data_IF_382803869316
#
_entry.id   IF_382803869316
#
_cell.length_a   1.000
_cell.length_b   1.000
_cell.length_c   1.000
_cell.angle_alpha   90.00
_cell.angle_beta   90.00
_cell.angle_gamma   90.00
#
_symmetry.space_group_name_H-M   'P 1'
#
loop_
_entity.id
_entity.type
_entity.pdbx_description
1 polymer ?
#
# COMPACT_ATOMS: atom_id res chain seq x y z
N UNK A 1 25.61 -22.89 62.02
CA UNK A 1 25.08 -23.87 62.29
C UNK A 1 24.43 -24.21 60.90
N UNK A 2 24.64 -25.33 60.39
CA UNK A 2 24.49 -26.02 59.28
C UNK A 2 23.34 -27.12 58.98
N UNK A 3 22.07 -26.92 58.27
CA UNK A 3 20.97 -27.46 57.79
C UNK A 3 21.25 -27.57 56.16
N UNK A 4 21.71 -29.17 55.94
CA UNK A 4 21.45 -29.86 54.93
C UNK A 4 19.95 -30.46 54.38
N UNK A 5 19.29 -29.93 53.45
CA UNK A 5 18.16 -31.04 53.30
C UNK A 5 18.79 -31.80 52.20
N UNK A 6 18.17 -32.91 51.73
CA UNK A 6 18.00 -33.97 50.99
C UNK A 6 17.75 -33.99 50.00
N UNK A 7 18.30 -34.36 48.48
CA UNK A 7 17.68 -34.96 47.52
C UNK A 7 16.46 -36.21 47.39
N UNK A 8 15.38 -35.74 47.38
CA UNK A 8 14.15 -37.23 46.71
C UNK A 8 14.44 -36.97 45.14
N UNK A 9 14.78 -37.86 44.52
CA UNK A 9 14.87 -38.95 43.42
C UNK A 9 13.64 -39.15 43.66
N UNK A 10 12.69 -39.35 42.52
CA UNK A 10 10.90 -39.60 42.29
C UNK A 10 11.27 -40.65 41.28
N UNK A 11 11.40 -42.06 41.65
CA UNK A 11 10.82 -43.36 40.66
C UNK A 11 9.76 -42.78 39.69
N UNK A 12 9.79 -42.98 38.37
CA UNK A 12 8.75 -42.95 37.34
C UNK A 12 8.76 -44.27 36.89
N UNK A 13 7.37 -45.49 37.18
CA UNK A 13 7.09 -46.52 36.76
C UNK A 13 7.03 -46.46 35.18
N UNK A 14 7.21 -47.86 34.26
CA UNK A 14 7.27 -47.88 33.31
C UNK A 14 5.39 -48.17 32.91
N UNK A 15 5.66 -47.55 32.10
CA UNK A 15 3.87 -47.56 31.28
C UNK A 15 4.31 -49.03 29.91
N UNK A 16 3.84 -49.84 30.08
CA UNK A 16 2.86 -50.40 28.91
C UNK A 16 2.77 -50.10 27.38
N UNK A 17 3.86 -50.50 26.79
CA UNK A 17 3.83 -51.03 25.41
C UNK A 17 2.18 -51.11 24.96
N UNK A 18 0.94 -50.74 24.55
CA UNK A 18 -0.07 -51.08 24.07
C UNK A 18 0.43 -50.74 22.31
N UNK A 19 0.53 -52.26 21.88
CA UNK A 19 0.88 -51.65 20.07
C UNK A 19 -0.49 -52.20 19.59
N UNK A 20 -1.02 -50.80 18.67
CA UNK A 20 -2.00 -50.82 17.83
C UNK A 20 -1.51 -50.96 16.57
N UNK A 21 -2.76 -51.90 15.94
CA UNK A 21 -2.39 -52.30 14.80
C UNK A 21 -3.13 -51.37 13.75
N UNK A 22 -2.43 -50.26 13.11
CA UNK A 22 -2.89 -49.62 12.29
C UNK A 22 -3.04 -50.13 11.13
N UNK A 23 -4.67 -50.17 10.65
CA UNK A 23 -5.01 -50.33 9.53
C UNK A 23 -4.38 -49.84 8.29
N UNK A 24 -3.40 -49.92 7.25
CA UNK A 24 -3.40 -49.20 6.00
C UNK A 24 -4.43 -49.53 5.30
N UNK A 25 -5.87 -48.54 4.66
CA UNK A 25 -6.19 -48.27 4.18
C UNK A 25 -5.69 -47.83 2.53
N UNK A 26 -5.06 -48.70 1.65
CA UNK A 26 -4.39 -48.15 0.27
C UNK A 26 -5.91 -47.65 -0.38
N UNK A 27 -6.03 -46.11 -0.23
CA UNK A 27 -6.04 -45.68 -1.53
C UNK A 27 -6.02 -45.33 -2.38
N UNK A 28 -5.84 -46.04 -3.61
CA UNK A 28 -5.44 -45.55 -5.27
C UNK A 28 -5.74 -44.57 -5.27
N UNK A 29 -5.17 -43.61 -5.47
CA UNK A 29 -5.87 -42.17 -6.46
C UNK A 29 -5.02 -42.60 -7.87
N UNK A 30 -5.62 -42.55 -8.42
CA UNK A 30 -5.49 -42.58 -9.97
C UNK A 30 -4.82 -41.27 -10.55
N UNK A 31 -3.89 -41.32 -10.89
CA UNK A 31 -3.62 -39.76 -11.53
C UNK A 31 -4.15 -40.22 -12.84
N UNK A 32 -5.44 -38.97 -12.90
CA UNK A 32 -5.92 -38.27 -14.36
C UNK A 32 -4.66 -37.44 -14.77
N UNK A 33 -4.02 -38.45 -16.14
CA UNK A 33 -3.22 -37.45 -16.75
C UNK A 33 -4.10 -36.74 -17.63
N UNK A 34 -4.40 -35.77 -17.62
CA UNK A 34 -4.60 -34.56 -18.66
C UNK A 34 -3.89 -34.10 -19.80
N UNK A 35 -3.93 -35.10 -20.74
CA UNK A 35 -3.86 -34.79 -22.39
C UNK A 35 -4.12 -33.99 -23.25
N UNK A 36 -2.95 -32.68 -23.01
CA UNK A 36 -3.46 -32.00 -23.84
C UNK A 36 -3.16 -32.03 -24.93
N UNK A 37 -3.81 -32.00 -26.46
CA UNK A 37 -4.15 -32.46 -27.47
C UNK A 37 -3.03 -31.63 -28.61
N UNK A 38 -2.30 -32.81 -29.04
CA UNK A 38 -1.41 -32.46 -29.68
C UNK A 38 -1.68 -32.30 -30.70
N UNK A 39 -0.82 -30.74 -31.42
CA UNK A 39 -1.23 -29.75 -32.24
C UNK A 39 -1.13 -30.64 -33.52
N UNK A 40 -1.50 -31.03 -34.63
CA UNK A 40 -1.11 -32.12 -36.06
C UNK A 40 -0.79 -30.42 -36.84
N UNK A 41 0.43 -30.82 -36.53
CA UNK A 41 1.27 -30.17 -38.50
C UNK A 41 0.23 -30.29 -39.90
N UNK A 42 -0.61 -29.26 -39.84
CA UNK A 42 -1.09 -29.78 -41.40
C UNK A 42 0.06 -28.74 -42.39
N UNK A 43 0.73 -28.80 -42.84
CA UNK A 43 1.70 -28.24 -43.97
C UNK A 43 0.23 -28.45 -45.56
N UNK A 44 -0.26 -26.93 -45.10
CA UNK A 44 -0.99 -26.21 -46.49
C UNK A 44 -0.31 -24.88 -46.90
N UNK A 45 0.38 -25.20 -48.00
CA UNK A 45 0.81 -23.84 -48.67
C UNK A 45 -0.62 -23.84 -49.73
N UNK A 46 -0.70 -22.60 -49.13
CA UNK A 46 -1.86 -21.69 -49.96
C UNK A 46 -1.74 -20.17 -49.76
N UNK A 47 -1.89 -19.88 -51.17
CA UNK A 47 -1.90 -18.33 -52.06
C UNK A 47 -2.03 -17.35 -50.76
N UNK A 48 -1.41 -16.17 -50.54
CA UNK A 48 -1.86 -15.35 -49.99
C UNK A 48 -2.72 -14.38 -51.38
N UNK A 49 -3.97 -14.52 -50.31
CA UNK A 49 -4.89 -13.58 -51.58
C UNK A 49 -4.74 -12.23 -50.19
N UNK A 50 -4.00 -11.04 -50.44
CA UNK A 50 -3.81 -9.69 -49.76
C UNK A 50 -5.42 -9.60 -49.77
N UNK A 51 -6.40 -9.73 -48.27
CA UNK A 51 -7.26 -8.94 -47.33
C UNK A 51 -6.73 -8.12 -47.21
N UNK A 52 -7.88 -6.82 -48.05
CA UNK A 52 -7.22 -5.37 -47.57
C UNK A 52 -8.04 -5.17 -46.06
N UNK A 53 -7.32 -4.38 -45.12
CA UNK A 53 -8.23 -4.50 -43.75
C UNK A 53 -9.22 -3.80 -43.98
N UNK A 54 -10.10 -4.26 -44.14
CA UNK A 54 -11.73 -3.08 -43.60
C UNK A 54 -11.25 -3.15 -42.25
N UNK A 55 -10.88 -1.60 -42.23
CA UNK A 55 -10.89 -1.01 -40.68
C UNK A 55 -12.31 -1.02 -40.29
N UNK A 56 -12.65 -2.04 -39.70
CA UNK A 56 -13.60 -1.72 -38.69
C UNK A 56 -13.53 -0.33 -37.65
N UNK A 57 -14.29 0.27 -37.90
CA UNK A 57 -14.20 1.78 -36.61
C UNK A 57 -14.83 1.09 -35.56
N UNK A 58 -13.33 0.48 -34.56
CA UNK A 58 -13.46 0.45 -33.52
C UNK A 58 -14.36 1.79 -33.06
N UNK A 59 -15.74 1.15 -32.35
CA UNK A 59 -16.00 2.45 -31.99
C UNK A 59 -15.49 2.51 -30.47
N UNK A 60 -14.43 3.85 -30.16
CA UNK A 60 -13.89 4.11 -29.28
C UNK A 60 -15.06 4.52 -28.41
N UNK A 61 -15.06 3.55 -27.50
CA UNK A 61 -16.10 3.67 -26.23
C UNK A 61 -15.60 4.65 -25.65
N UNK A 62 -15.98 5.67 -25.60
CA UNK A 62 -16.11 7.33 -25.28
C UNK A 62 -16.41 6.91 -23.78
N UNK A 63 -14.93 6.33 -23.50
CA UNK A 63 -14.63 6.57 -21.77
C UNK A 63 -15.25 8.05 -20.84
N UNK A 64 -16.45 8.32 -20.83
CA UNK A 64 -16.86 9.67 -20.07
C UNK A 64 -15.33 10.24 -19.27
N UNK A 65 -14.75 10.97 -19.90
CA UNK A 65 -13.80 12.22 -19.37
C UNK A 65 -14.04 12.49 -18.11
N UNK A 66 -13.20 12.67 -16.81
CA UNK A 66 -13.84 13.19 -15.71
C UNK A 66 -14.44 14.19 -15.85
N UNK A 67 -15.29 14.42 -15.33
CA UNK A 67 -16.35 15.78 -15.66
C UNK A 67 -17.75 15.37 -16.28
N UNK A 68 -17.53 14.42 -17.24
CA UNK A 68 -18.94 13.67 -18.11
C UNK A 68 -20.07 13.35 -17.08
N UNK A 69 -19.65 12.55 -16.16
CA UNK A 69 -20.70 12.38 -15.20
C UNK A 69 -21.75 13.69 -14.95
N UNK A 70 -23.40 13.57 -14.45
CA UNK A 70 -23.95 14.35 -14.39
C UNK A 70 -23.04 14.66 -12.71
N UNK A 71 -22.92 15.94 -12.21
CA UNK A 71 -22.07 16.12 -10.84
C UNK A 71 -23.36 15.69 -9.68
N UNK A 72 -22.69 15.17 -9.27
CA UNK A 72 -22.69 14.02 -8.11
C UNK A 72 -23.20 15.23 -6.91
N UNK A 73 -24.27 15.57 -6.54
CA UNK A 73 -24.08 16.00 -5.19
C UNK A 73 -24.21 15.47 -3.54
N UNK A 74 -22.54 15.51 -3.27
CA UNK A 74 -22.43 14.90 -1.98
C UNK A 74 -23.77 15.39 -1.28
N UNK A 75 -24.17 14.32 0.49
CA UNK A 75 -24.96 14.29 1.40
C UNK A 75 -24.45 15.64 2.14
N UNK A 76 -24.67 16.11 2.67
CA UNK A 76 -24.13 17.42 3.78
C UNK A 76 -24.53 16.94 5.06
N UNK A 77 -23.19 17.40 5.54
CA UNK A 77 -23.17 17.24 7.44
C UNK A 77 -23.86 18.68 7.88
N UNK A 78 -24.16 18.17 9.68
CA UNK A 78 -25.31 18.80 10.44
C UNK A 78 -24.62 20.44 9.57
N UNK A 79 -23.41 20.89 9.34
CA UNK A 79 -23.01 22.16 9.40
C UNK A 79 -22.46 22.52 8.19
N UNK A 80 -23.21 21.60 6.76
CA UNK A 80 -23.26 22.08 5.84
C UNK A 80 -22.34 21.45 4.50
N UNK A 81 -21.60 21.00 5.16
CA UNK A 81 -19.88 20.22 4.40
C UNK A 81 -20.46 19.01 3.59
N UNK A 82 -19.64 19.04 2.52
CA UNK A 82 -19.60 17.72 2.24
C UNK A 82 -19.25 16.48 2.84
N UNK A 83 -19.96 15.14 2.88
CA UNK A 83 -20.44 14.29 3.89
C UNK A 83 -19.22 13.20 4.00
N UNK A 84 -18.32 13.61 4.18
CA UNK A 84 -17.14 12.44 3.48
C UNK A 84 -16.93 11.23 4.38
N UNK A 85 -17.94 11.26 5.37
CA UNK A 85 -18.11 10.47 6.69
C UNK A 85 -17.73 8.40 6.12
N UNK A 86 -16.86 7.48 6.59
CA UNK A 86 -17.00 6.31 5.99
C UNK A 86 -16.03 5.74 6.27
N UNK A 87 -15.82 4.80 5.54
CA UNK A 87 -14.46 3.95 5.53
C UNK A 87 -14.56 3.47 3.81
N UNK A 88 -13.28 3.91 3.51
CA UNK A 88 -12.70 4.15 2.03
C UNK A 88 -11.24 2.77 1.72
N UNK A 89 -11.13 2.95 0.68
CA UNK A 89 -9.57 1.73 0.45
C UNK A 89 -9.63 2.30 -1.09
N UNK A 90 -8.70 2.44 -1.49
CA UNK A 90 -8.18 2.13 -2.54
C UNK A 90 -7.59 1.19 -2.76
N UNK A 91 -8.22 0.39 -4.50
CA UNK A 91 -7.89 -0.36 -5.35
C UNK A 91 -7.01 -0.45 -6.23
N UNK A 92 -5.87 0.21 -5.74
CA UNK A 92 -4.49 0.19 -7.40
C UNK A 92 -3.25 -0.65 -6.42
N UNK A 93 -2.29 -0.72 -7.56
CA UNK A 93 -1.29 -1.37 -6.84
C UNK A 93 -0.01 -0.10 -7.01
N UNK A 94 -0.35 0.71 -6.32
CA UNK A 94 0.20 2.15 -6.00
C UNK A 94 1.66 2.14 -5.07
N UNK A 95 0.86 1.17 -4.28
CA UNK A 95 2.02 0.85 -3.14
C UNK A 95 3.56 -0.15 -3.54
N UNK A 96 3.05 -0.57 -4.86
CA UNK A 96 4.29 -1.20 -5.52
C UNK A 96 5.44 -0.53 -6.22
N UNK A 97 4.70 0.34 -6.99
CA UNK A 97 5.10 1.15 -7.66
C UNK A 97 3.74 2.46 -8.25
N UNK A 98 4.27 3.81 -7.63
CA UNK A 98 3.56 4.65 -8.30
C UNK A 98 2.87 5.18 -9.88
N UNK A 99 4.45 4.61 -10.29
CA UNK A 99 4.10 4.22 -11.76
C UNK A 99 3.59 3.27 -12.73
N UNK A 100 3.55 3.01 -14.10
CA UNK A 100 3.28 1.95 -14.59
C UNK A 100 4.56 1.19 -14.38
N UNK A 101 3.85 -0.73 -14.35
CA UNK A 101 5.14 -1.45 -13.86
C UNK A 101 4.54 -2.65 -14.08
N UNK A 102 5.69 -3.54 -14.95
CA UNK A 102 4.94 -4.88 -15.31
C UNK A 102 4.85 -6.31 -13.93
N UNK A 103 4.39 -6.88 -14.15
CA UNK A 103 4.49 -8.14 -13.15
C UNK A 103 5.89 -8.46 -12.93
N UNK A 104 6.38 -8.73 -11.69
CA UNK A 104 8.04 -9.29 -11.54
C UNK A 104 7.73 -10.55 -10.31
N UNK A 105 8.53 -10.81 -9.81
CA UNK A 105 8.88 -11.84 -9.13
C UNK A 105 9.07 -11.18 -8.11
N UNK A 106 8.98 -11.26 -7.02
CA UNK A 106 8.57 -10.70 -5.41
C UNK A 106 10.51 -11.31 -5.23
N UNK A 107 10.42 -11.04 -3.66
CA UNK A 107 11.50 -10.89 -2.67
C UNK A 107 12.00 -12.31 -2.60
N UNK A 108 10.68 -13.20 -2.51
CA UNK A 108 10.75 -14.63 -2.25
C UNK A 108 9.81 -15.20 -3.28
N UNK A 109 10.83 -15.92 -4.44
CA UNK A 109 9.75 -16.24 -5.81
C UNK A 109 9.41 -17.50 -5.53
N UNK A 110 9.76 -18.49 -4.09
CA UNK A 110 9.31 -19.37 -3.71
C UNK A 110 7.88 -19.79 -2.97
N UNK A 111 7.62 -18.64 -2.66
CA UNK A 111 6.67 -18.42 -1.66
C UNK A 111 5.11 -17.73 -2.34
N UNK A 112 4.31 -18.40 -2.16
CA UNK A 112 2.62 -18.02 -2.72
C UNK A 112 2.87 -16.26 -1.82
N UNK A 113 2.01 -15.72 -2.84
CA UNK A 113 1.31 -14.55 -2.41
C UNK A 113 2.37 -13.18 -2.45
N UNK A 114 2.28 -11.95 -1.77
CA UNK A 114 2.75 -10.93 -2.61
C UNK A 114 4.52 -10.95 -2.71
N UNK A 115 4.99 -11.68 -1.69
CA UNK A 115 6.49 -11.83 -1.58
C UNK A 115 6.84 -12.93 -2.60
N UNK A 116 6.14 -13.76 -3.06
CA UNK A 116 6.36 -14.86 -4.33
C UNK A 116 6.43 -14.25 -5.67
N UNK A 117 5.34 -12.93 -5.59
CA UNK A 117 5.04 -12.51 -7.18
C UNK A 117 4.59 -11.38 -6.86
N UNK A 118 4.95 -9.98 -7.30
CA UNK A 118 4.39 -8.28 -7.07
C UNK A 118 3.27 -8.51 -8.66
N UNK A 119 2.39 -8.25 -8.64
CA UNK A 119 1.48 -8.05 -9.93
C UNK A 119 1.67 -6.41 -10.90
N UNK A 120 1.53 -6.68 -11.83
CA UNK A 120 1.49 -5.79 -12.51
C UNK A 120 0.39 -4.69 -12.29
N UNK A 121 1.07 -3.74 -12.72
CA UNK A 121 -0.70 -2.60 -12.33
C UNK A 121 -0.09 -0.90 -13.68
N UNK A 122 -1.02 -0.29 -13.48
CA UNK A 122 -1.29 0.69 -14.09
C UNK A 122 -1.01 1.71 -12.88
N UNK A 123 0.02 2.48 -13.06
CA UNK A 123 0.83 3.66 -12.46
C UNK A 123 -0.68 4.89 -12.20
N UNK A 124 -0.37 5.73 -10.73
CA UNK A 124 -1.11 6.38 -10.99
C UNK A 124 -1.18 8.08 -10.91
N UNK A 125 0.03 8.43 -11.15
CA UNK A 125 1.37 9.33 -11.70
C UNK A 125 0.64 10.32 -12.87
N UNK A 126 0.29 11.44 -12.79
CA UNK A 126 -0.30 12.10 -14.02
C UNK A 126 0.90 12.61 -15.02
N UNK A 127 0.57 11.66 -16.46
CA UNK A 127 1.79 11.92 -16.58
C UNK A 127 2.59 10.69 -17.26
N UNK A 128 2.68 9.84 -16.04
CA UNK A 128 3.50 8.77 -16.34
C UNK A 128 4.67 8.66 -15.36
N UNK A 129 5.23 9.67 -15.50
CA UNK A 129 6.99 9.98 -15.31
C UNK A 129 6.56 11.20 -14.07
N UNK A 130 7.75 10.83 -12.83
CA UNK A 130 8.18 11.70 -11.86
C UNK A 130 9.25 12.55 -12.01
N UNK A 131 9.46 13.58 -11.87
CA UNK A 131 10.20 14.49 -12.36
C UNK A 131 11.88 14.59 -11.00
N UNK A 132 12.18 13.64 -11.52
CA UNK A 132 13.32 13.51 -10.08
C UNK A 132 14.49 14.26 -10.68
N UNK A 133 15.54 14.85 -9.75
CA UNK A 133 16.47 15.67 -10.05
C UNK A 133 17.81 14.42 -10.38
N UNK A 134 18.41 14.63 -11.28
CA UNK A 134 19.39 13.47 -11.40
C UNK A 134 20.35 12.63 -10.38
N UNK A 135 20.41 13.16 -9.30
CA UNK A 135 21.30 12.51 -7.46
C UNK A 135 20.15 11.95 -7.17
N UNK A 136 18.78 12.68 -7.16
CA UNK A 136 17.34 12.03 -6.45
C UNK A 136 17.48 10.25 -7.01
N UNK A 137 17.35 10.52 -8.55
CA UNK A 137 17.10 9.54 -9.09
C UNK A 137 17.99 8.17 -9.01
N UNK A 138 19.09 8.66 -8.84
CA UNK A 138 20.47 7.72 -8.28
C UNK A 138 20.21 7.38 -6.97
N UNK A 139 19.17 7.92 -6.07
CA UNK A 139 18.81 7.77 -4.61
C UNK A 139 18.04 6.55 -4.34
N UNK A 140 16.75 7.21 -5.34
CA UNK A 140 16.12 5.83 -5.50
C UNK A 140 16.30 4.56 -6.23
N UNK A 141 17.02 4.41 -7.04
CA UNK A 141 17.31 3.58 -7.75
C UNK A 141 18.37 2.68 -6.22
N UNK A 142 19.10 3.33 -5.83
CA UNK A 142 19.73 2.33 -4.38
C UNK A 142 18.75 1.62 -3.55
N UNK A 143 17.72 2.71 -3.01
CA UNK A 143 16.12 1.95 -2.14
C UNK A 143 15.62 1.02 -2.60
N UNK A 144 15.17 1.20 -3.88
CA UNK A 144 14.58 -0.32 -4.63
C UNK A 144 15.82 -1.19 -4.94
N UNK A 145 17.12 -1.17 -4.71
CA UNK A 145 17.99 -2.39 -4.83
C UNK A 145 18.15 -2.94 -3.45
N UNK A 146 18.32 -1.82 -2.06
CA UNK A 146 18.16 -2.14 -1.10
C UNK A 146 16.84 -2.46 -0.64
N UNK A 147 15.70 -2.18 -0.85
CA UNK A 147 14.59 -2.16 -0.12
C UNK A 147 14.24 -3.38 0.64
N UNK A 148 14.63 -4.93 0.57
CA UNK A 148 14.81 -6.08 1.29
C UNK A 148 15.75 -5.82 2.57
N UNK A 149 16.77 -4.99 2.32
CA UNK A 149 17.70 -4.72 3.46
C UNK A 149 17.77 -3.95 4.45
N UNK A 150 16.41 -4.80 5.79
CA UNK A 150 16.20 -4.10 6.96
C UNK A 150 17.21 -4.83 7.86
N UNK A 151 17.88 -3.80 8.57
CA UNK A 151 18.57 -4.00 9.51
C UNK A 151 17.94 -4.44 11.25
N UNK A 152 18.01 -5.22 11.19
CA UNK A 152 17.41 -5.42 12.61
C UNK A 152 18.23 -5.47 14.09
N UNK A 153 19.81 -5.13 13.53
CA UNK A 153 20.70 -4.95 14.66
C UNK A 153 21.36 -3.89 14.79
N UNK A 154 20.65 -3.17 14.01
CA UNK A 154 21.14 -1.63 13.99
C UNK A 154 20.58 -0.78 15.32
N UNK A 155 21.25 -0.09 16.07
CA UNK A 155 20.71 0.55 17.03
C UNK A 155 19.75 1.98 16.67
N UNK A 156 19.90 2.04 15.67
CA UNK A 156 19.60 3.40 14.98
C UNK A 156 18.67 2.75 13.48
N UNK A 157 17.69 2.33 13.87
CA UNK A 157 16.41 1.84 13.10
C UNK A 157 16.23 3.09 12.16
N UNK A 158 16.19 4.47 12.63
CA UNK A 158 16.43 5.53 11.19
C UNK A 158 16.53 5.53 9.95
N UNK A 159 18.21 5.00 10.07
CA UNK A 159 19.09 5.34 8.86
C UNK A 159 19.57 3.88 8.27
N UNK A 160 18.88 2.63 8.66
CA UNK A 160 18.64 1.81 7.96
C UNK A 160 18.35 1.55 7.02
N UNK A 161 19.01 0.84 5.62
CA UNK A 161 18.31 1.01 4.55
C UNK A 161 16.96 -0.39 4.49
N UNK A 162 16.38 -0.24 3.32
CA UNK A 162 15.11 -1.18 3.53
C UNK A 162 14.04 -0.29 3.20
N UNK A 163 12.64 -1.09 3.09
CA UNK A 163 11.53 -0.55 2.77
C UNK A 163 10.72 0.27 4.16
N UNK A 164 10.52 1.28 4.20
CA UNK A 164 10.58 1.58 5.54
C UNK A 164 8.80 1.00 5.94
N UNK A 165 8.24 0.59 4.89
CA UNK A 165 6.84 -0.26 5.55
C UNK A 165 7.25 -2.12 6.31
N UNK A 166 8.35 -2.24 5.78
CA UNK A 166 8.84 -3.87 6.46
C UNK A 166 9.18 -3.42 7.67
N UNK A 167 9.66 -2.34 8.24
CA UNK A 167 9.48 -1.86 9.75
C UNK A 167 8.39 -1.00 10.60
N UNK A 168 7.49 -1.29 9.87
CA UNK A 168 6.10 -0.93 10.41
C UNK A 168 5.88 0.14 10.74
N UNK A 169 6.81 1.70 9.52
CA UNK A 169 6.93 2.84 10.33
C UNK A 169 5.49 3.69 9.80
N UNK A 170 4.79 3.92 10.17
CA UNK A 170 3.66 4.91 9.83
C UNK A 170 4.12 5.58 8.30
N UNK A 171 3.03 5.64 7.52
CA UNK A 171 3.52 5.43 5.81
C UNK A 171 3.82 6.32 5.33
N UNK A 172 3.17 7.52 6.16
CA UNK A 172 3.37 8.81 5.60
C UNK A 172 2.14 9.28 4.48
N UNK A 173 1.54 10.59 4.19
CA UNK A 173 0.82 10.91 3.30
C UNK A 173 1.72 11.26 2.04
N UNK A 174 1.39 10.65 0.68
CA UNK A 174 0.22 10.55 0.00
C UNK A 174 -0.17 8.64 0.62
N UNK A 175 1.08 7.87 1.13
CA UNK A 175 1.20 7.05 1.01
C UNK A 175 -0.28 5.86 1.26
N UNK A 176 -0.41 6.42 3.24
CA UNK A 176 -1.65 6.26 3.47
C UNK A 176 -2.67 5.76 2.94
N UNK A 177 -3.16 6.54 1.94
CA UNK A 177 -4.30 6.63 1.17
C UNK A 177 -4.21 5.01 0.14
N UNK A 178 -3.20 4.74 -0.45
CA UNK A 178 -3.17 3.64 -1.61
C UNK A 178 -2.65 2.12 -0.89
N UNK A 179 -2.17 2.22 0.37
CA UNK A 179 -1.64 1.14 0.62
C UNK A 179 -3.17 0.07 0.78
N UNK A 180 -3.12 -1.09 0.33
CA UNK A 180 -3.83 -2.29 0.44
C UNK A 180 -4.84 -2.17 1.85
N UNK A 181 -4.85 -1.46 2.26
CA UNK A 181 -5.69 -1.30 4.04
C UNK A 181 -6.71 -0.24 4.17
N UNK A 182 -7.95 -0.34 4.09
CA UNK A 182 -8.79 0.49 4.67
C UNK A 182 -9.19 1.49 5.71
N UNK A 183 -9.21 2.28 5.51
CA UNK A 183 -9.27 3.83 6.50
C UNK A 183 -10.81 4.38 6.08
N UNK A 184 -11.06 5.03 8.05
CA UNK A 184 -11.92 5.51 8.10
C UNK A 184 -11.30 7.15 8.10
N UNK A 185 -12.67 7.81 7.62
CA UNK A 185 -13.02 9.46 7.72
C UNK A 185 -14.04 9.82 8.62
N UNK A 186 -13.72 10.63 9.88
CA UNK A 186 -14.31 10.85 10.80
C UNK A 186 -14.22 12.22 10.99
N UNK A 187 -15.40 12.85 10.17
CA UNK A 187 -15.56 14.38 9.73
C UNK A 187 -16.15 14.94 10.95
N UNK A 188 -15.83 16.08 11.91
CA UNK A 188 -16.05 16.74 12.84
C UNK A 188 -16.07 18.41 12.30
N UNK A 189 -16.86 19.24 12.93
CA UNK A 189 -16.84 20.62 12.70
C UNK A 189 -15.74 21.72 11.81
N UNK A 190 -14.87 21.18 13.32
CA UNK A 190 -12.94 22.02 13.40
C UNK A 190 -12.02 21.03 12.69
N UNK A 191 -12.43 20.00 12.86
CA UNK A 191 -11.39 18.60 12.55
C UNK A 191 -11.99 17.39 11.89
N UNK A 192 -11.33 16.74 10.80
CA UNK A 192 -11.41 15.68 10.31
C UNK A 192 -10.33 14.65 10.56
N UNK A 193 -10.67 13.13 11.35
CA UNK A 193 -9.53 12.73 11.56
C UNK A 193 -9.62 11.61 10.84
N UNK A 194 -8.45 11.37 10.23
CA UNK A 194 -8.20 9.77 9.40
C UNK A 194 -7.89 8.86 9.85
N UNK A 195 -8.25 7.64 10.54
CA UNK A 195 -7.86 6.40 11.09
C UNK A 195 -7.26 5.27 10.07
N UNK A 196 -6.29 5.17 10.02
CA UNK A 196 -5.87 3.75 9.04
C UNK A 196 -5.26 3.11 9.69
N UNK A 197 -6.00 1.51 9.41
CA UNK A 197 -5.74 0.37 9.82
C UNK A 197 -4.50 -0.17 9.72
N UNK A 198 -3.54 0.39 8.73
CA UNK A 198 -2.34 0.21 8.71
C UNK A 198 -1.40 0.58 9.71
N UNK A 199 -0.62 -0.12 10.80
CA UNK A 199 0.02 0.64 11.65
C UNK A 199 -0.79 1.70 12.80
N UNK A 200 -1.80 1.57 12.54
CA UNK A 200 -2.99 2.42 13.62
C UNK A 200 -2.65 3.72 13.57
N UNK A 201 -2.24 4.34 11.94
CA UNK A 201 -2.12 5.22 11.96
C UNK A 201 -2.99 6.43 12.85
N UNK A 202 -2.93 7.61 12.79
CA UNK A 202 -3.52 8.54 12.88
C UNK A 202 -3.88 9.74 12.42
N UNK A 203 -4.34 10.66 11.33
CA UNK A 203 -3.99 12.36 11.20
C UNK A 203 -4.95 12.92 11.55
N UNK A 204 -4.84 13.82 11.67
CA UNK A 204 -5.58 15.31 12.55
C UNK A 204 -5.57 16.45 11.29
N UNK A 205 -6.22 16.50 10.34
CA UNK A 205 -6.67 17.61 9.29
C UNK A 205 -7.74 19.12 10.17
N UNK A 206 -6.77 19.88 10.57
CA UNK A 206 -7.26 21.19 11.39
C UNK A 206 -8.00 22.04 10.24
N UNK A 207 -9.75 21.96 10.31
CA UNK A 207 -10.32 22.61 9.04
C UNK A 207 -10.47 24.35 9.45
N UNK A 208 -9.90 25.11 10.30
CA UNK A 208 -10.04 26.51 10.43
C UNK A 208 -8.28 26.95 11.25
N UNK A 209 -7.96 27.36 9.66
CA UNK A 209 -6.92 27.75 9.81
C UNK A 209 -6.13 28.85 9.75
N UNK A 210 -7.72 29.54 10.37
CA UNK A 210 -7.68 31.23 10.91
C UNK A 210 -7.78 31.01 12.42
N UNK A 211 -7.88 29.65 13.06
CA UNK A 211 -7.72 29.88 14.52
C UNK A 211 -6.25 29.91 15.03
N UNK A 212 -6.29 31.12 15.81
CA UNK A 212 -4.89 31.36 16.29
C UNK A 212 -4.49 30.02 17.64
N UNK A 213 -5.44 29.66 18.18
CA UNK A 213 -5.53 28.24 18.77
C UNK A 213 -4.56 26.90 18.03
N UNK A 214 -4.48 26.85 16.82
CA UNK A 214 -3.88 25.79 16.29
C UNK A 214 -3.00 26.65 15.66
N UNK A 215 -1.63 25.91 15.65
CA UNK A 215 -0.21 26.25 15.13
C UNK A 215 -0.39 26.45 13.46
N UNK A 216 0.33 27.67 13.02
CA UNK A 216 -0.06 27.73 11.68
C UNK A 216 1.47 26.88 11.10
N UNK A 217 1.95 26.62 11.90
CA UNK A 217 3.31 25.75 11.18
C UNK A 217 3.33 24.19 11.83
N UNK A 218 4.07 23.23 11.52
CA UNK A 218 4.32 22.31 12.68
C UNK A 218 5.10 22.40 13.89
N UNK A 219 4.78 22.07 14.73
CA UNK A 219 5.68 21.95 15.81
C UNK A 219 6.64 21.31 15.84
N UNK A 220 6.34 20.03 15.46
CA UNK A 220 7.82 19.04 15.17
C UNK A 220 7.08 18.42 13.58
N UNK A 221 8.30 17.61 13.31
CA UNK A 221 8.55 16.99 11.88
C UNK A 221 7.70 16.04 12.45
N UNK A 222 6.85 14.88 11.98
CA UNK A 222 5.87 13.44 12.55
C UNK A 222 5.74 13.09 10.88
N UNK A 223 5.26 11.40 11.52
CA UNK A 223 5.53 10.71 10.21
C UNK A 223 4.02 10.61 9.13
N UNK A 224 3.41 11.09 9.99
CA UNK A 224 2.10 11.68 8.96
C UNK A 224 1.97 13.37 8.36
N UNK A 225 2.73 13.85 8.84
CA UNK A 225 2.81 15.35 8.71
C UNK A 225 1.65 16.21 9.76
N UNK A 226 1.98 17.69 9.86
CA UNK A 226 1.05 18.37 10.18
C UNK A 226 -0.21 18.57 8.96
N UNK A 227 -1.41 18.54 9.19
CA UNK A 227 -2.73 18.76 8.02
C UNK A 227 -3.55 19.82 9.07
N UNK A 228 -3.32 21.07 7.54
CA UNK A 228 -4.75 22.10 7.34
C UNK A 228 -5.59 21.72 6.46
N UNK A 229 -6.79 21.95 6.89
CA UNK A 229 -8.01 21.96 5.48
C UNK A 229 -9.08 23.00 5.28
N UNK A 230 -9.65 22.78 3.98
CA UNK A 230 -10.80 23.95 4.00
C UNK A 230 -11.55 23.22 2.54
N UNK A 231 -12.60 23.53 2.44
CA UNK A 231 -13.61 23.16 1.55
C UNK A 231 -13.71 24.32 0.15
N UNK A 232 -13.05 23.57 -0.72
CA UNK A 232 -13.46 24.23 -1.89
C UNK A 232 -15.41 23.78 -2.82
N UNK A 233 -15.96 24.34 -2.33
CA UNK A 233 -17.67 24.00 -3.32
C UNK A 233 -17.40 22.75 -2.63
N UNK A 234 -17.32 21.45 -3.23
CA UNK A 234 -17.58 19.92 -2.98
C UNK A 234 -16.25 19.00 -2.78
N UNK A 235 -15.34 20.03 -2.31
CA UNK A 235 -14.11 19.34 -2.43
C UNK A 235 -13.34 19.78 -1.38
N UNK A 236 -12.71 18.78 -0.43
CA UNK A 236 -11.78 18.78 0.62
C UNK A 236 -10.68 19.21 0.25
N UNK A 237 -9.68 20.13 0.49
CA UNK A 237 -8.65 20.37 0.19
C UNK A 237 -7.95 19.94 1.39
N UNK A 238 -6.52 19.87 1.57
CA UNK A 238 -5.87 19.04 2.72
C UNK A 238 -4.12 19.34 2.00
N UNK A 239 -3.35 20.59 3.33
CA UNK A 239 -2.42 21.33 2.84
C UNK A 239 -1.90 20.23 3.96
N UNK A 240 -0.57 19.74 3.31
CA UNK A 240 0.41 18.77 4.67
C UNK A 240 1.63 19.25 4.21
N UNK A 241 2.60 19.45 5.37
CA UNK A 241 4.17 19.99 5.59
C UNK A 241 4.57 19.23 7.32
N UNK A 242 5.79 19.20 7.04
CA UNK A 242 6.70 18.76 8.41
C UNK A 242 6.47 17.08 8.67
N UNK A 243 7.28 16.54 7.88
CA UNK A 243 7.10 15.18 7.27
C UNK A 243 8.62 14.72 7.70
N UNK A 244 8.66 13.60 8.61
CA UNK A 244 10.34 12.62 8.76
C UNK A 244 10.34 12.65 7.25
N UNK A 245 11.89 12.35 7.00
CA UNK A 245 12.02 12.04 5.52
C UNK A 245 12.42 10.62 5.74
N UNK A 246 11.89 9.66 6.16
CA UNK A 246 12.28 8.51 6.55
C UNK A 246 11.40 7.42 5.94
N UNK A 247 9.87 8.16 5.50
CA UNK A 247 8.74 7.14 4.76
C UNK A 247 9.11 7.17 3.27
N UNK A 248 8.76 6.17 2.21
CA UNK A 248 8.94 6.38 0.86
C UNK A 248 7.26 6.17 -0.01
N UNK A 249 7.31 6.35 -1.04
CA UNK A 249 5.92 6.77 -2.06
C UNK A 249 5.50 5.35 -2.01
N UNK A 250 6.57 4.22 -2.21
CA UNK A 250 6.20 3.04 -2.87
C UNK A 250 7.21 1.91 -2.40
N UNK A 251 6.99 0.94 -2.86
CA UNK A 251 7.86 -0.35 -2.43
C UNK A 251 8.76 -0.52 -3.71
N UNK A 252 9.00 0.61 -5.23
CA UNK A 252 9.91 0.81 -6.09
C UNK A 252 10.94 1.95 -5.66
N UNK A 253 10.84 2.42 -4.08
CA UNK A 253 11.83 2.96 -3.69
C UNK A 253 11.91 4.60 -3.71
N UNK A 254 10.64 4.78 -4.12
CA UNK A 254 10.07 6.20 -4.16
C UNK A 254 10.19 6.87 -3.13
N UNK A 255 10.50 8.23 -2.87
CA UNK A 255 10.64 8.95 -1.88
C UNK A 255 10.74 10.32 -1.69
N UNK A 256 10.77 10.94 -0.92
CA UNK A 256 10.79 12.33 -0.28
C UNK A 256 12.04 12.78 0.87
N UNK A 257 11.78 14.02 0.71
CA UNK A 257 13.13 14.80 2.01
C UNK A 257 11.95 15.41 3.29
N UNK A 258 12.50 16.01 3.86
CA UNK A 258 11.97 16.89 4.81
C UNK A 258 11.28 17.98 4.10
N UNK A 259 12.08 18.57 3.28
CA UNK A 259 10.81 19.42 2.55
C UNK A 259 9.53 19.27 1.79
N UNK A 260 9.27 17.88 2.05
CA UNK A 260 8.23 17.78 1.18
C UNK A 260 6.90 18.38 1.81
N UNK A 261 5.72 18.83 0.64
CA UNK A 261 4.53 19.48 0.62
C UNK A 261 3.43 18.63 -0.05
N UNK A 262 2.57 18.31 0.66
CA UNK A 262 1.40 17.44 -0.10
C UNK A 262 0.10 18.63 0.09
N UNK A 263 -0.28 18.59 -1.24
CA UNK A 263 -1.64 19.28 -1.00
C UNK A 263 -2.32 18.06 -1.81
N UNK A 264 -3.58 17.73 -0.80
CA UNK A 264 -4.33 16.69 -1.13
C UNK A 264 -5.92 17.06 -1.49
N UNK A 265 -6.50 16.32 -2.62
CA UNK A 265 -7.79 16.72 -2.60
C UNK A 265 -8.79 15.16 -2.80
N UNK A 266 -10.06 15.63 -2.14
CA UNK A 266 -11.03 14.90 -2.22
C UNK A 266 -12.32 15.23 -2.24
N UNK A 267 -12.35 14.69 -3.84
CA UNK A 267 -13.91 14.85 -4.29
C UNK A 267 -14.83 13.94 -4.18
N UNK A 268 -15.89 14.06 -3.72
CA UNK A 268 -16.88 12.73 -3.63
C UNK A 268 -17.73 12.40 -4.91
N UNK A 269 -17.42 11.63 -5.92
CA UNK A 269 -18.16 11.45 -7.66
C UNK A 269 -19.13 11.22 -7.39
N UNK A 270 -19.37 10.29 -6.52
CA UNK A 270 -20.60 9.27 -6.21
C UNK A 270 -21.08 8.71 -4.96
N UNK A 271 -22.14 7.90 -4.40
CA UNK A 271 -22.23 7.67 -3.23
C UNK A 271 -20.98 6.76 -3.01
N UNK A 272 -20.10 6.21 -3.81
CA UNK A 272 -19.52 4.88 -3.62
C UNK A 272 -17.74 5.13 -3.81
N UNK A 273 -17.62 6.34 -3.92
CA UNK A 273 -16.89 6.53 -5.13
C UNK A 273 -16.03 8.47 -4.29
N UNK A 274 -14.79 8.88 -3.68
CA UNK A 274 -14.07 9.92 -3.90
C UNK A 274 -12.95 9.71 -4.87
N UNK A 275 -12.92 10.59 -5.79
CA UNK A 275 -11.97 11.18 -6.61
C UNK A 275 -10.87 11.45 -5.63
N UNK A 276 -9.02 10.56 -5.41
CA UNK A 276 -8.48 11.55 -4.84
C UNK A 276 -7.26 11.99 -5.48
N UNK A 277 -6.70 13.06 -5.58
CA UNK A 277 -5.46 13.85 -6.00
C UNK A 277 -4.75 14.71 -5.26
N UNK A 278 -3.16 14.15 -5.72
CA UNK A 278 -2.41 15.11 -4.76
C UNK A 278 -1.18 15.41 -5.10
N UNK A 279 -0.92 16.80 -5.27
CA UNK A 279 0.24 17.44 -5.80
C UNK A 279 1.43 17.40 -4.68
N UNK A 280 2.72 16.85 -5.18
CA UNK A 280 3.60 16.33 -4.27
C UNK A 280 4.67 17.81 -4.85
N UNK A 281 5.16 18.31 -3.84
CA UNK A 281 6.26 19.18 -4.11
C UNK A 281 7.17 18.79 -2.98
N UNK A 282 8.61 18.89 -4.03
CA UNK A 282 9.52 18.59 -3.10
C UNK A 282 10.85 19.18 -3.74
N UNK A 283 11.54 20.23 -3.74
CA UNK A 283 12.76 20.88 -4.32
C UNK A 283 13.95 20.49 -3.55
N UNK A 284 14.00 19.04 -3.19
CA UNK A 284 15.39 18.90 -2.75
C UNK A 284 15.40 17.20 -3.31
N UNK A 285 14.50 16.90 -4.08
CA UNK A 285 14.10 15.82 -4.73
C UNK A 285 13.71 15.57 -6.31
N UNK A 286 12.61 16.78 -6.01
CA UNK A 286 12.05 16.83 -7.98
C UNK A 286 12.53 18.46 -8.69
N UNK A 287 12.31 18.33 -10.01
CA UNK A 287 13.07 19.53 -10.53
C UNK A 287 11.70 20.42 -10.66
N UNK A 288 10.33 19.90 -10.62
CA UNK A 288 9.12 20.53 -10.26
C UNK A 288 8.18 19.78 -9.64
N UNK A 289 7.03 20.33 -9.09
CA UNK A 289 5.68 19.37 -9.21
C UNK A 289 5.14 18.28 -9.67
N UNK A 290 4.65 17.32 -8.83
CA UNK A 290 4.02 16.18 -9.99
C UNK A 290 2.73 15.81 -8.88
N UNK A 291 2.00 15.21 -9.94
CA UNK A 291 0.47 15.02 -9.16
C UNK A 291 0.01 13.50 -9.45
N UNK A 292 -0.13 13.26 -8.62
CA UNK A 292 -1.50 11.97 -8.58
C UNK A 292 -2.87 11.38 -8.63
N UNK A 293 -3.40 10.64 -9.40
CA UNK A 293 -5.00 10.66 -8.86
C UNK A 293 -5.65 8.91 -9.12
N UNK A 294 -6.34 8.69 -8.46
CA UNK A 294 -6.72 7.55 -8.30
C UNK A 294 -8.25 7.43 -7.46
N UNK A 295 -9.34 6.75 -8.08
CA UNK A 295 -10.48 6.27 -6.91
C UNK A 295 -10.18 5.84 -5.82
N UNK A 296 -10.77 6.43 -4.30
CA UNK A 296 -11.53 5.61 -3.11
C UNK A 296 -12.60 5.13 -3.30
N UNK A 297 -12.58 3.64 -2.74
CA UNK A 297 -13.77 3.21 -2.92
C UNK A 297 -14.61 3.12 -1.50
N UNK A 298 -15.46 3.04 -1.67
CA UNK A 298 -16.64 3.30 -0.12
C UNK A 298 -16.86 1.84 0.54
N UNK A 299 -16.32 1.06 0.97
CA UNK A 299 -17.09 -0.11 1.46
C UNK A 299 -18.04 -0.01 2.63
N UNK A 300 -19.01 -0.67 1.41
CA UNK A 300 -20.02 -1.26 1.78
C UNK A 300 -20.91 -2.12 3.06
N UNK A 301 -19.82 -3.25 3.17
CA UNK A 301 -20.72 -4.47 4.05
C UNK A 301 -21.11 -3.97 6.02
N UNK A 302 -22.09 -4.39 5.60
CA UNK A 302 -23.17 -4.71 7.11
C UNK A 302 -22.03 -4.18 8.13
N UNK A 303 -22.03 -3.37 9.03
CA UNK A 303 -21.04 -4.17 10.22
C UNK A 303 -19.56 -3.33 10.18
N UNK A 304 -18.88 -3.14 9.16
CA UNK A 304 -17.34 -3.06 8.64
C UNK A 304 -17.10 -1.88 9.68
N UNK A 305 -16.08 -2.62 9.96
CA UNK A 305 -15.07 -1.74 10.70
C UNK A 305 -13.35 -1.69 10.77
N UNK A 306 -13.14 -0.82 10.97
CA UNK A 306 -11.74 -1.36 10.49
C UNK A 306 -10.88 -2.35 11.47
N UNK A 307 -10.08 -3.26 11.31
CA UNK A 307 -9.55 -4.31 12.43
C UNK A 307 -8.61 -4.00 12.52
N UNK A 308 -7.67 -4.94 13.97
CA UNK A 308 -6.82 -4.50 14.13
C UNK A 308 -5.67 -5.13 13.64
N UNK A 309 -4.22 -4.11 12.92
CA UNK A 309 -3.57 -4.22 12.14
C UNK A 309 -2.19 -3.64 13.42
N UNK A 310 -2.00 -4.85 14.04
CA UNK A 310 -0.53 -4.90 14.92
C UNK A 310 0.58 -5.29 14.33
N UNK A 311 1.18 -3.81 13.43
CA UNK A 311 2.24 -4.27 12.66
C UNK A 311 3.40 -4.34 13.54
N UNK A 312 3.89 -5.69 13.50
CA UNK A 312 5.59 -5.92 14.49
C UNK A 312 7.07 -5.35 13.51
N UNK A 313 7.54 -4.71 13.86
CA UNK A 313 9.30 -4.31 13.45
C UNK A 313 9.40 -5.55 12.74
N UNK A 314 10.29 -5.80 11.42
CA UNK A 314 10.78 -7.23 11.28
C UNK A 314 10.36 -8.10 11.22
N UNK A 315 8.94 -8.25 11.57
CA UNK A 315 8.31 -9.89 11.58
C UNK A 315 8.60 -10.20 10.31
N UNK A 316 8.22 -10.06 9.40
CA UNK A 316 8.91 -10.35 8.18
C UNK A 316 10.39 -11.37 7.75
N UNK A 317 11.49 -10.70 8.44
CA UNK A 317 12.75 -10.75 8.95
C UNK A 317 12.60 -11.75 9.84
N UNK A 318 12.00 -12.11 10.56
CA UNK A 318 11.37 -13.38 11.78
C UNK A 318 10.84 -14.78 11.26
N UNK A 319 10.11 -14.40 10.40
CA UNK A 319 9.13 -15.56 9.72
C UNK A 319 10.08 -15.75 8.36
N UNK A 320 10.44 -14.87 7.65
CA UNK A 320 10.92 -15.72 6.23
C UNK A 320 12.65 -14.97 5.99
N UNK A 321 13.10 -14.77 7.07
CA UNK A 321 14.75 -13.79 7.25
C UNK A 321 15.68 -15.32 6.47
N UNK A 322 15.37 -16.16 6.71
CA UNK A 322 15.90 -17.47 6.26
C UNK A 322 15.72 -17.63 4.62
N UNK A 323 15.03 -17.23 4.23
CA UNK A 323 15.06 -17.05 2.57
C UNK A 323 15.37 -15.96 2.14
N UNK A 324 15.94 -14.99 3.21
CA UNK A 324 16.54 -13.67 2.58
C UNK A 324 17.82 -14.04 1.37
N UNK A 325 17.65 -13.75 0.43
CA UNK A 325 18.60 -13.31 -0.61
C UNK A 325 20.06 -12.59 -0.09
N UNK A 326 20.08 -11.81 0.88
CA UNK A 326 20.99 -11.27 1.70
C UNK A 326 21.15 -11.86 2.69
N UNK A 327 22.29 -12.16 3.08
CA UNK A 327 23.19 -12.79 3.84
C UNK A 327 23.01 -12.24 5.16
N UNK A 328 22.52 -12.10 6.62
CA UNK A 328 22.60 -11.67 7.84
C UNK A 328 24.02 -11.05 8.09
N UNK A 329 24.42 -9.81 8.27
CA UNK A 329 25.60 -9.76 8.53
C UNK A 329 25.72 -10.00 10.20
#
# INVERSE_FOLDING_TARGET
MSRSQPNRAQDIPAVLFVTAMALFLLVTVNPVAGQAPAAARANSSSASAARTPTQAAAATAKFPTPGQFPPYKAPRTPDGKPDLNGIWQAFVTADIDVQDHDAQAGPHPDIMGAYGAWPGGQGIVEGGEIPYKPEALAKKKENAEKRMLVNITSDDHRHDTGDPELKCYTPGVPRANYMPFPFQIIQGPDRIMIAYEFARSLRTVYMNANDKTIPQEPPADTWMGWSSGHFEGDTLVVDSKGFLPYTWFDRAGDYHSDALHVVERYTQVSPYHIMYEATIEDPNVFTRPWKMSFPLYRRMEKGIQLVDFNCTEFVLDLLYGQYSKYPKK
#
